data_IF_734406584709
#
_entry.id   IF_734406584709
#
_cell.length_a   1.000
_cell.length_b   1.000
_cell.length_c   1.000
_cell.angle_alpha   90.00
_cell.angle_beta   90.00
_cell.angle_gamma   90.00
#
_symmetry.space_group_name_H-M   'P 1'
#
loop_
_entity.id
_entity.type
_entity.pdbx_description
1 polymer ?
#
# COMPACT_ATOMS: atom_id res chain seq x y z
N UNK A 1 1.22 -7.78 40.81
CA UNK A 1 1.48 -8.03 39.34
C UNK A 1 0.22 -7.67 38.64
N UNK A 2 0.00 -6.38 38.50
CA UNK A 2 -1.27 -5.96 37.48
C UNK A 2 -0.47 -6.17 36.21
N UNK A 3 -1.17 -7.40 35.36
CA UNK A 3 -1.22 -6.80 33.89
C UNK A 3 -2.33 -6.17 33.45
N UNK A 4 -1.44 -5.14 33.48
CA UNK A 4 -2.12 -3.82 32.29
C UNK A 4 -2.92 -4.06 30.92
N UNK A 5 -3.30 -4.63 30.77
CA UNK A 5 -4.41 -5.22 29.27
C UNK A 5 -4.60 -3.53 29.37
N UNK A 6 -3.55 -3.49 28.40
CA UNK A 6 -3.94 -1.86 27.11
C UNK A 6 -4.73 -2.07 26.50
N UNK A 7 -5.51 -1.49 26.96
CA UNK A 7 -6.50 -0.61 25.27
C UNK A 7 -6.16 -0.47 24.13
N UNK A 8 -5.96 -1.60 23.55
CA UNK A 8 -5.38 -1.98 21.91
C UNK A 8 -6.16 -0.46 21.15
N UNK A 9 -5.38 0.59 20.99
CA UNK A 9 -6.00 1.53 20.59
C UNK A 9 -5.81 1.11 18.57
N UNK A 10 -6.57 1.99 18.15
CA UNK A 10 -6.97 2.07 16.69
C UNK A 10 -5.09 1.89 15.93
N UNK A 11 -4.93 1.05 14.87
CA UNK A 11 -4.23 1.30 14.05
C UNK A 11 -3.86 2.93 13.44
N UNK A 12 -3.14 3.28 12.69
CA UNK A 12 -3.16 4.74 11.99
C UNK A 12 -2.91 4.01 9.86
N UNK A 13 -3.82 4.37 9.84
CA UNK A 13 -3.48 4.62 7.85
C UNK A 13 -2.74 5.25 7.09
N UNK A 14 -1.57 5.46 6.85
CA UNK A 14 -0.53 6.26 6.14
C UNK A 14 -0.56 6.04 4.65
N UNK A 15 -0.95 6.84 3.58
CA UNK A 15 -1.07 6.92 2.48
C UNK A 15 -0.24 7.78 1.98
N UNK A 16 1.55 7.15 0.90
CA UNK A 16 2.13 7.89 -0.33
C UNK A 16 1.64 8.17 -1.46
N UNK A 17 1.39 9.49 -1.78
CA UNK A 17 0.77 9.80 -3.07
C UNK A 17 2.15 11.26 -3.42
N UNK A 18 1.83 10.93 -5.18
CA UNK A 18 2.84 11.93 -5.75
C UNK A 18 2.96 11.34 -7.23
N UNK A 19 3.99 12.45 -8.08
CA UNK A 19 3.81 12.07 -9.16
C UNK A 19 4.34 10.45 -9.79
N UNK A 20 4.46 9.93 -11.18
CA UNK A 20 5.38 9.23 -11.49
C UNK A 20 7.03 9.39 -11.02
N UNK A 21 7.30 7.97 -10.79
CA UNK A 21 9.00 8.47 -10.11
C UNK A 21 9.13 9.06 -9.20
N UNK A 22 8.29 9.87 -8.25
CA UNK A 22 8.40 10.23 -7.10
C UNK A 22 9.08 9.75 -6.03
N UNK A 23 9.27 8.12 -6.32
CA UNK A 23 9.97 7.56 -4.55
C UNK A 23 8.76 6.87 -3.81
N UNK A 24 7.87 7.09 -4.13
CA UNK A 24 6.71 6.54 -3.53
C UNK A 24 6.79 4.88 -2.23
N UNK A 25 7.26 3.93 -3.59
CA UNK A 25 7.34 2.53 -3.34
C UNK A 25 8.89 2.50 -2.41
N UNK A 26 9.64 3.02 -2.94
CA UNK A 26 11.17 3.46 -2.25
C UNK A 26 10.72 3.31 -0.64
N UNK A 27 9.89 4.40 -0.40
CA UNK A 27 9.76 5.60 0.80
C UNK A 27 9.02 4.91 1.19
N UNK A 28 7.67 3.89 0.78
CA UNK A 28 6.61 3.23 1.88
C UNK A 28 7.62 1.83 2.38
N UNK A 29 8.11 1.18 1.45
CA UNK A 29 9.42 -0.14 1.95
C UNK A 29 10.20 0.45 3.21
N UNK A 30 11.39 1.66 3.10
CA UNK A 30 11.74 2.43 4.04
C UNK A 30 10.97 2.59 5.25
N UNK A 31 9.90 2.97 5.35
CA UNK A 31 8.82 3.07 6.60
C UNK A 31 7.68 2.17 7.14
N UNK A 32 7.72 1.22 6.71
CA UNK A 32 7.32 -0.47 6.62
C UNK A 32 8.56 -0.63 7.99
N UNK A 33 9.75 -0.95 7.30
CA UNK A 33 10.99 -1.23 8.04
C UNK A 33 11.29 -1.13 9.00
N UNK A 34 11.28 0.63 9.05
CA UNK A 34 11.17 1.27 10.44
C UNK A 34 10.44 1.00 11.46
N UNK A 35 8.77 1.71 11.04
CA UNK A 35 7.70 0.77 12.07
C UNK A 35 7.91 -0.57 12.63
N UNK A 36 8.49 -1.35 11.59
CA UNK A 36 8.61 -2.77 12.53
C UNK A 36 10.12 -2.84 13.03
N UNK A 37 11.13 -1.94 12.82
CA UNK A 37 12.27 -2.25 13.95
C UNK A 37 11.78 -1.25 15.01
N UNK A 38 10.29 -0.91 15.33
CA UNK A 38 10.06 -0.35 16.04
C UNK A 38 9.52 -1.14 17.34
N UNK A 39 8.88 -2.23 16.75
CA UNK A 39 7.98 -2.87 17.24
C UNK A 39 6.89 -2.36 17.00
N UNK A 40 6.13 -1.80 16.17
CA UNK A 40 4.66 -1.79 15.19
C UNK A 40 4.34 -2.80 14.53
N UNK A 41 3.09 -3.25 14.72
CA UNK A 41 2.22 -4.23 13.94
C UNK A 41 2.29 -3.36 13.01
N UNK A 42 2.43 -3.33 11.60
CA UNK A 42 2.66 -2.82 10.40
C UNK A 42 2.54 -3.29 8.89
N UNK A 43 1.61 -3.01 7.92
CA UNK A 43 1.49 -4.07 7.07
C UNK A 43 1.53 -2.67 5.74
N UNK A 44 2.46 -2.96 4.36
CA UNK A 44 2.95 -2.81 3.40
C UNK A 44 1.28 -2.59 2.62
N UNK A 45 0.92 -2.39 1.94
CA UNK A 45 -0.31 -1.74 0.83
C UNK A 45 0.54 -1.02 -0.50
N UNK A 46 0.00 -1.27 -1.69
CA UNK A 46 -0.23 -0.80 -2.57
C UNK A 46 -1.54 -1.46 -3.37
N UNK A 47 -1.58 -0.20 -4.18
CA UNK A 47 -2.74 0.41 -5.27
C UNK A 47 -2.57 0.71 -6.67
N UNK A 48 -2.60 -0.24 -7.81
CA UNK A 48 -3.43 -1.29 -7.62
C UNK A 48 -2.43 -2.49 -7.44
N UNK A 49 -2.97 -3.34 -6.31
CA UNK A 49 -2.45 -4.75 -6.60
C UNK A 49 -2.40 -5.75 -7.81
N UNK A 50 -1.45 -5.50 -8.41
CA UNK A 50 -1.52 -6.31 -9.92
C UNK A 50 -1.48 -7.93 -9.64
N UNK A 51 -1.20 -8.39 -8.81
CA UNK A 51 -1.68 -9.79 -8.67
C UNK A 51 -2.98 -10.35 -8.95
N UNK A 52 -4.20 -9.40 -8.05
CA UNK A 52 -5.27 -9.74 -8.44
C UNK A 52 -6.29 -9.53 -9.76
N UNK A 53 -7.02 -9.82 -10.21
CA UNK A 53 -7.70 -10.26 -11.62
C UNK A 53 -7.83 -8.62 -12.10
N UNK A 54 -8.35 -7.93 -11.15
CA UNK A 54 -8.97 -6.26 -11.14
C UNK A 54 -7.98 -5.85 -11.25
N UNK A 55 -6.75 -5.86 -10.79
CA UNK A 55 -5.17 -5.09 -11.04
C UNK A 55 -4.56 -5.79 -11.76
N UNK A 56 -4.90 -6.77 -12.32
CA UNK A 56 -4.21 -7.04 -13.81
C UNK A 56 -4.52 -6.44 -14.71
N UNK A 57 -6.07 -6.35 -14.98
CA UNK A 57 -6.69 -5.42 -15.93
C UNK A 57 -6.38 -4.38 -15.90
N UNK A 58 -6.18 -3.48 -15.00
CA UNK A 58 -5.96 -2.21 -14.94
C UNK A 58 -4.09 -1.77 -15.27
N UNK A 59 -3.24 -3.06 -15.00
CA UNK A 59 -2.28 -2.71 -15.47
C UNK A 59 -2.07 -3.01 -17.02
N UNK A 60 -2.73 -3.58 -17.48
CA UNK A 60 -2.62 -4.25 -18.93
C UNK A 60 -3.27 -2.72 -19.63
N UNK A 61 -4.79 -2.30 -19.08
CA UNK A 61 -5.09 -0.99 -19.58
C UNK A 61 -4.12 0.07 -19.63
N UNK A 62 -3.50 0.29 -18.57
CA UNK A 62 -2.31 1.46 -18.56
C UNK A 62 -1.18 0.99 -19.21
N UNK A 63 -0.76 -0.03 -19.29
CA UNK A 63 0.21 -0.67 -20.41
C UNK A 63 -0.18 -0.53 -22.05
N UNK A 64 -1.24 0.00 -22.16
CA UNK A 64 -1.69 -0.34 -23.62
C UNK A 64 -1.43 -1.48 -24.39
N UNK A 65 -1.82 -2.94 -23.19
CA UNK A 65 -1.90 -3.93 -23.91
C UNK A 65 -3.43 -4.49 -23.89
N UNK A 66 -4.27 -3.95 -23.78
CA UNK A 66 -5.60 -3.92 -23.94
C UNK A 66 -6.50 -2.77 -24.32
N UNK A 67 -7.19 -2.94 -25.18
CA UNK A 67 -8.28 -1.85 -26.03
C UNK A 67 -9.47 -2.59 -24.71
N UNK A 68 -9.71 -1.27 -24.02
CA UNK A 68 -10.55 -1.17 -23.14
C UNK A 68 -11.28 -0.11 -23.34
N UNK A 69 -12.94 -0.34 -23.96
CA UNK A 69 -12.59 1.62 -23.79
C UNK A 69 -13.29 1.80 -22.49
N UNK A 70 -12.79 3.12 -22.07
CA UNK A 70 -13.23 3.62 -20.76
C UNK A 70 -13.72 4.84 -20.96
N UNK A 71 -14.40 4.90 -21.93
CA UNK A 71 -15.59 6.05 -22.17
C UNK A 71 -16.79 5.87 -22.49
N UNK A 72 -17.46 5.37 -21.30
CA UNK A 72 -18.95 5.17 -21.48
C UNK A 72 -19.56 5.79 -20.01
#
# INVERSE_FOLDING_TARGET
MENGGGKGGRGALIVLEGLDRSGKSSQCARLLSFLEGKGCATEGWRFPDRDTSVGKMISAYLANESQLDDRT
#
